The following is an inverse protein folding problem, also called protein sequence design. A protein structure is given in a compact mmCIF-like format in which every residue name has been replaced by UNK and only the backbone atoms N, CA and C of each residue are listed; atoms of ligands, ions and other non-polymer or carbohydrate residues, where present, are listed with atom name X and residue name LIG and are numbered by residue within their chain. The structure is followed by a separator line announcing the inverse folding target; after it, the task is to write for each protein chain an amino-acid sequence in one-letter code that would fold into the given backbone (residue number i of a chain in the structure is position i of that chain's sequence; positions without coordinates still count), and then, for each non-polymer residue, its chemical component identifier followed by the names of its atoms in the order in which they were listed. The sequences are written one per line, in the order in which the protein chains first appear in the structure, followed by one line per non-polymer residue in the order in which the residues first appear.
data_IF_526145893738
#
_entry.id   IF_526145893738
#
_cell.length_a   1.000
_cell.length_b   1.000
_cell.length_c   1.000
_cell.angle_alpha   90.00
_cell.angle_beta   90.00
_cell.angle_gamma   90.00
#
_symmetry.space_group_name_H-M   'P 1'
#
loop_
_entity.id
_entity.type
_entity.pdbx_description
1 polymer ?
#
# COMPACT_ATOMS: atom_id res chain seq x y z
N UNK A 1 6.00 6.81 38.62
CA UNK A 1 6.76 5.22 38.35
C UNK A 1 6.66 4.04 39.21
N UNK A 2 6.40 4.39 40.33
CA UNK A 2 5.96 2.45 40.91
C UNK A 2 4.61 2.45 40.62
N UNK A 3 3.76 2.88 40.91
CA UNK A 3 2.59 2.70 40.34
C UNK A 3 2.25 2.02 38.90
N UNK A 4 3.21 2.63 37.72
CA UNK A 4 2.86 1.78 36.65
C UNK A 4 3.52 0.73 36.92
N UNK A 5 4.65 0.24 37.39
CA UNK A 5 5.31 -0.90 37.33
C UNK A 5 4.13 -1.97 38.28
N UNK A 6 3.84 -1.43 39.18
CA UNK A 6 2.64 -2.53 39.62
C UNK A 6 2.03 -2.68 38.98
N UNK A 7 0.77 -1.82 38.26
CA UNK A 7 -0.48 -2.04 37.47
C UNK A 7 0.63 -2.95 36.28
N UNK A 8 1.60 -2.90 35.73
CA UNK A 8 2.28 -3.87 34.51
C UNK A 8 2.47 -5.56 35.10
N UNK A 9 3.06 -5.06 36.44
CA UNK A 9 3.20 -6.24 37.28
C UNK A 9 2.36 -7.32 37.57
N UNK A 10 0.77 -6.48 38.05
CA UNK A 10 -0.29 -7.28 38.23
C UNK A 10 -1.29 -7.69 37.09
N UNK A 11 -1.09 -6.87 36.28
CA UNK A 11 -1.89 -7.40 34.69
C UNK A 11 -0.91 -8.65 34.51
N UNK A 12 0.33 -8.38 34.38
CA UNK A 12 1.20 -9.84 33.52
C UNK A 12 1.25 -11.28 34.60
N UNK A 13 0.98 -10.86 35.97
CA UNK A 13 0.67 -12.12 36.67
C UNK A 13 -0.62 -12.79 36.55
N UNK A 14 -1.66 -11.61 36.45
CA UNK A 14 -2.64 -12.30 36.08
C UNK A 14 -3.22 -13.10 34.72
N UNK A 15 -2.17 -12.57 33.76
CA UNK A 15 -2.71 -12.89 32.58
C UNK A 15 -1.65 -14.82 32.41
N UNK A 16 -0.08 -14.09 32.95
CA UNK A 16 0.46 -16.10 33.62
C UNK A 16 -0.40 -16.85 34.42
N UNK A 17 -0.83 -16.14 35.28
CA UNK A 17 -1.82 -17.58 36.10
C UNK A 17 -3.08 -18.05 35.57
N UNK A 18 -3.66 -16.92 34.86
CA UNK A 18 -4.33 -17.54 33.57
C UNK A 18 -4.41 -18.54 32.83
N UNK A 19 -3.26 -17.65 31.96
CA UNK A 19 -2.31 -19.15 30.69
C UNK A 19 -2.14 -20.38 31.47
N UNK A 20 -1.83 -20.77 32.43
CA UNK A 20 -1.13 -21.78 33.58
C UNK A 20 -2.12 -22.76 33.94
N UNK A 21 -3.64 -21.69 34.07
CA UNK A 21 -4.96 -22.52 34.82
C UNK A 21 -5.64 -23.15 33.49
N UNK A 22 -5.80 -22.75 31.96
CA UNK A 22 -6.14 -23.20 31.19
C UNK A 22 -5.50 -23.82 29.78
N UNK A 23 -4.47 -24.18 29.73
CA UNK A 23 -3.40 -24.97 28.53
C UNK A 23 -4.33 -25.05 27.47
N UNK A 24 -5.51 -25.39 27.17
CA UNK A 24 -6.36 -25.83 25.71
C UNK A 24 -6.66 -24.44 25.41
N UNK A 25 -7.48 -23.52 26.06
CA UNK A 25 -8.02 -22.27 26.02
C UNK A 25 -6.53 -21.24 25.16
N UNK A 26 -5.51 -21.50 26.44
CA UNK A 26 -4.37 -20.70 25.63
C UNK A 26 -3.69 -20.87 24.72
N UNK A 27 -3.99 -22.24 24.12
CA UNK A 27 -3.58 -22.62 23.05
C UNK A 27 -3.91 -21.98 21.80
N UNK A 28 -5.28 -21.87 21.77
CA UNK A 28 -6.68 -21.96 20.77
C UNK A 28 -6.40 -20.13 20.77
N UNK A 29 -6.07 -19.31 22.02
CA UNK A 29 -6.17 -17.89 22.48
C UNK A 29 -4.73 -17.64 21.27
N UNK A 30 -3.50 -18.25 21.61
CA UNK A 30 -2.02 -18.35 20.81
C UNK A 30 -2.32 -18.41 19.19
N UNK A 31 -3.13 -19.20 18.75
CA UNK A 31 -2.84 -19.81 17.48
C UNK A 31 -4.13 -18.57 16.58
N UNK A 32 -5.53 -18.43 17.33
CA UNK A 32 -5.69 -17.12 16.66
C UNK A 32 -5.40 -15.62 17.28
N UNK A 33 -4.05 -15.43 18.17
CA UNK A 33 -3.43 -14.34 17.83
C UNK A 33 -2.26 -14.38 16.55
N UNK A 34 -1.80 -15.54 16.47
CA UNK A 34 -0.90 -15.83 15.23
C UNK A 34 -1.83 -15.39 14.03
N UNK A 35 -3.19 -16.44 13.89
CA UNK A 35 -3.36 -16.45 12.80
C UNK A 35 -4.22 -14.76 12.60
N UNK A 36 -4.72 -13.78 13.61
CA UNK A 36 -4.96 -13.00 13.43
C UNK A 36 -3.74 -12.04 13.08
N UNK A 37 -2.30 -12.34 13.76
CA UNK A 37 -1.33 -11.61 13.48
C UNK A 37 -0.57 -11.69 11.99
N UNK A 38 -1.28 -12.69 11.27
CA UNK A 38 -1.25 -13.29 10.21
C UNK A 38 -2.20 -12.82 9.35
N UNK A 39 -2.99 -12.95 9.47
CA UNK A 39 -4.00 -12.69 8.74
C UNK A 39 -4.83 -11.32 9.31
N UNK A 40 -4.32 -10.34 9.58
CA UNK A 40 -4.26 -9.25 10.03
C UNK A 40 -4.57 -8.38 8.60
N UNK A 41 -5.46 -7.64 8.49
CA UNK A 41 -5.19 -7.12 7.49
C UNK A 41 -4.44 -5.81 7.96
N UNK A 42 -3.52 -5.32 7.10
CA UNK A 42 -2.61 -4.52 7.53
C UNK A 42 -3.54 -2.92 8.07
N UNK A 43 -4.19 -3.34 7.97
CA UNK A 43 -5.86 -1.97 8.49
C UNK A 43 -6.05 -1.94 9.78
N UNK A 44 -4.78 -2.26 10.85
CA UNK A 44 -5.13 -1.61 12.39
C UNK A 44 -4.36 -0.63 12.80
N UNK A 45 -3.28 -0.28 11.13
CA UNK A 45 -2.59 1.34 11.58
C UNK A 45 -3.50 2.48 11.31
N UNK A 46 -4.83 2.05 11.30
CA UNK A 46 -5.38 3.54 10.96
C UNK A 46 -5.66 4.56 11.52
N UNK A 47 -4.72 5.44 11.81
CA UNK A 47 -4.80 6.61 13.05
C UNK A 47 -6.08 7.48 12.34
N UNK A 48 -7.01 7.50 12.59
CA UNK A 48 -8.28 8.50 12.38
C UNK A 48 -7.42 10.31 12.29
N UNK A 49 -7.65 10.31 10.89
CA UNK A 49 -7.05 11.41 10.33
C UNK A 49 -8.29 12.24 9.76
N UNK A 50 -8.78 12.73 10.45
CA UNK A 50 -10.28 13.31 10.24
C UNK A 50 -10.43 14.63 8.85
N UNK A 51 -9.21 15.03 8.26
CA UNK A 51 -9.20 15.97 7.41
C UNK A 51 -8.79 15.65 6.26
N UNK A 52 -7.46 15.03 6.32
CA UNK A 52 -6.42 14.18 4.98
C UNK A 52 -6.96 13.97 3.73
N UNK A 53 -6.54 13.98 2.41
CA UNK A 53 -7.14 13.81 1.27
C UNK A 53 -7.29 12.32 1.86
N UNK A 54 -7.40 11.56 1.07
CA UNK A 54 -7.64 9.63 1.25
C UNK A 54 -6.14 9.25 0.72
N UNK A 55 -5.36 9.88 -0.26
CA UNK A 55 -4.17 9.33 -0.62
C UNK A 55 -3.16 9.77 0.88
N UNK A 56 -3.08 10.81 1.57
CA UNK A 56 -2.43 10.99 2.59
C UNK A 56 -2.05 9.73 3.63
N UNK A 57 -3.00 8.95 3.83
CA UNK A 57 -3.74 8.10 4.35
C UNK A 57 -2.74 6.85 4.04
N UNK A 58 -2.60 6.69 2.77
CA UNK A 58 -1.64 4.99 2.18
C UNK A 58 -0.86 4.90 2.95
N UNK A 59 -0.21 4.00 3.48
CA UNK A 59 0.89 3.60 4.79
C UNK A 59 2.00 2.39 4.07
N UNK A 60 0.71 1.67 3.22
CA UNK A 60 0.99 0.61 1.85
C UNK A 60 2.52 1.43 0.50
N UNK A 61 3.37 0.88 0.17
CA UNK A 61 4.49 1.45 -0.69
C UNK A 61 3.74 1.25 -1.86
N UNK A 62 3.52 -0.40 -1.73
CA UNK A 62 2.82 -1.44 -2.66
C UNK A 62 1.11 -1.01 -3.38
N UNK A 63 0.49 -0.59 -2.66
CA UNK A 63 -0.83 0.16 -2.97
C UNK A 63 -0.44 1.47 -3.48
N UNK A 64 0.78 2.58 -3.00
CA UNK A 64 0.88 3.72 -3.86
C UNK A 64 0.95 3.37 -5.47
N UNK A 65 2.24 2.17 -5.42
CA UNK A 65 2.68 1.84 -6.76
C UNK A 65 1.87 1.27 -7.52
N UNK A 66 0.18 1.05 -7.14
CA UNK A 66 -0.28 0.35 -8.07
C UNK A 66 -1.42 1.45 -8.52
N UNK A 67 -1.51 2.04 -7.52
CA UNK A 67 -2.49 3.42 -7.57
C UNK A 67 -1.37 4.40 -8.87
N UNK A 68 0.10 4.41 -8.59
CA UNK A 68 0.43 5.11 -9.43
C UNK A 68 0.67 4.28 -11.19
N UNK A 69 0.27 3.26 -11.05
CA UNK A 69 0.29 2.30 -12.93
C UNK A 69 -1.36 2.73 -13.28
N UNK A 70 -2.26 2.51 -12.39
CA UNK A 70 -3.85 2.84 -12.91
C UNK A 70 -4.18 4.37 -13.10
N UNK A 71 -2.96 5.24 -12.49
CA UNK A 71 -3.24 7.16 -12.63
C UNK A 71 -2.40 6.78 -14.16
N UNK A 72 -1.45 5.98 -14.52
CA UNK A 72 -0.17 6.20 -15.40
C UNK A 72 -1.56 5.75 -16.76
N UNK A 73 -2.38 5.08 -16.32
CA UNK A 73 -2.73 4.63 -17.89
C UNK A 73 -3.84 5.26 -18.15
N UNK A 74 -4.50 6.02 -17.23
CA UNK A 74 -5.63 7.10 -17.50
C UNK A 74 -4.81 8.51 -17.99
N UNK A 75 -4.11 8.64 -18.27
CA UNK A 75 -3.01 9.82 -18.34
C UNK A 75 -3.92 10.55 -19.75
N UNK A 76 -3.96 9.97 -21.07
CA UNK A 76 -4.10 10.50 -22.17
C UNK A 76 -5.75 10.08 -22.32
N UNK A 77 -6.57 9.35 -22.08
CA UNK A 77 -7.98 9.02 -22.27
C UNK A 77 -8.34 8.05 -21.22
N UNK A 78 -9.34 7.34 -21.20
CA UNK A 78 -10.15 6.68 -20.01
C UNK A 78 -9.32 5.49 -20.72
N UNK A 79 -9.09 4.41 -19.72
CA UNK A 79 -8.32 3.26 -19.93
C UNK A 79 -9.09 2.30 -20.88
N UNK A 80 -8.91 1.47 -21.39
CA UNK A 80 -8.90 0.37 -22.44
C UNK A 80 -9.60 -1.07 -21.56
N UNK A 81 -10.07 -1.98 -21.82
CA UNK A 81 -10.29 -2.97 -20.96
C UNK A 81 -8.36 -3.60 -20.98
N UNK A 82 -8.02 -3.42 -22.21
CA UNK A 82 -7.02 -4.42 -22.16
C UNK A 82 -5.82 -3.63 -21.44
N UNK A 83 -5.83 -2.12 -21.41
CA UNK A 83 -4.76 -1.71 -20.68
C UNK A 83 -5.00 -2.28 -18.92
N UNK A 84 -6.26 -2.33 -18.44
CA UNK A 84 -6.40 -2.89 -16.95
C UNK A 84 -6.31 -4.16 -17.14
N UNK A 85 -6.38 -5.04 -18.08
CA UNK A 85 -5.92 -6.50 -17.98
C UNK A 85 -4.63 -6.77 -17.72
N UNK A 86 -3.87 -5.71 -18.21
CA UNK A 86 -2.39 -5.70 -18.65
C UNK A 86 -1.64 -5.00 -17.54
N UNK A 87 -1.96 -4.17 -17.06
CA UNK A 87 -1.90 -3.63 -15.28
C UNK A 87 -2.12 -4.97 -14.06
N UNK A 88 -3.70 -5.98 -14.05
CA UNK A 88 -3.69 -6.59 -13.60
C UNK A 88 -2.79 -7.72 -13.69
N UNK A 89 -2.44 -8.09 -14.89
CA UNK A 89 -1.49 -9.51 -14.64
C UNK A 89 -0.03 -9.14 -14.12
N UNK A 90 0.36 -7.80 -14.54
CA UNK A 90 1.59 -6.83 -14.16
C UNK A 90 1.17 -6.73 -12.39
N UNK A 91 0.64 -6.97 -11.88
CA UNK A 91 0.46 -6.65 -10.75
C UNK A 91 0.11 -7.68 -9.74
N UNK A 92 -0.26 -8.48 -9.98
CA UNK A 92 -0.43 -10.38 -10.60
C UNK A 92 1.31 -10.95 -9.84
N UNK A 93 1.80 -10.46 -11.34
CA UNK A 93 2.97 -11.39 -10.85
C UNK A 93 4.22 -10.46 -10.06
N UNK A 94 4.29 -9.29 -9.95
CA UNK A 94 5.49 -8.28 -9.57
C UNK A 94 5.01 -9.07 -8.30
N UNK A 95 4.30 -8.65 -7.85
CA UNK A 95 3.87 -8.67 -5.96
C UNK A 95 3.14 -10.46 -5.75
N UNK A 96 3.03 -11.45 -6.58
CA UNK A 96 2.87 -12.80 -6.10
C UNK A 96 1.18 -12.40 -5.50
N UNK A 97 0.72 -11.78 -6.22
CA UNK A 97 -1.03 -11.68 -5.44
C UNK A 97 -1.91 -13.04 -5.76
N UNK A 98 -2.88 -13.27 -5.48
CA UNK A 98 -4.01 -13.84 -5.59
C UNK A 98 -5.20 -13.14 -6.75
N UNK A 99 -6.12 -13.81 -7.38
CA UNK A 99 -6.99 -13.01 -8.04
C UNK A 99 -7.86 -11.70 -6.92
N UNK A 100 -7.82 -12.57 -6.08
CA UNK A 100 -9.03 -11.73 -5.54
C UNK A 100 -7.67 -10.32 -4.50
N UNK A 101 -6.96 -10.65 -4.43
CA UNK A 101 -6.15 -9.44 -3.28
C UNK A 101 -5.57 -8.38 -4.46
N UNK A 102 -5.30 -8.90 -5.61
CA UNK A 102 -5.34 -7.59 -6.84
C UNK A 102 -6.40 -7.03 -7.49
N UNK A 103 -7.35 -7.66 -7.70
CA UNK A 103 -9.31 -6.56 -7.72
C UNK A 103 -8.87 -6.03 -6.52
N UNK A 104 -9.02 -6.55 -5.22
CA UNK A 104 -9.08 -5.46 -4.42
C UNK A 104 -8.40 -4.10 -4.18
N UNK A 105 -7.05 -3.78 -4.57
CA UNK A 105 -5.73 -3.36 -4.53
C UNK A 105 -6.15 -2.67 -5.46
N UNK A 106 -6.50 -3.10 -6.75
CA UNK A 106 -6.64 -2.30 -8.13
C UNK A 106 -8.19 -1.55 -8.04
N UNK A 107 -9.11 -1.93 -7.20
CA UNK A 107 -10.18 -1.31 -7.06
C UNK A 107 -10.49 0.15 -6.20
N UNK A 108 -9.41 -0.22 -5.55
CA UNK A 108 -8.69 0.89 -3.98
C UNK A 108 -8.11 1.54 -4.72
N UNK A 109 -6.97 1.64 -5.44
CA UNK A 109 -6.20 1.78 -6.54
C UNK A 109 -6.81 3.01 -7.65
N UNK A 110 -7.93 2.48 -7.63
CA UNK A 110 -8.93 3.51 -8.89
C UNK A 110 -9.69 4.06 -8.22
N UNK A 111 -10.44 4.06 -6.93
CA UNK A 111 -11.21 4.95 -6.10
C UNK A 111 -10.15 5.67 -5.55
N UNK A 112 -8.77 6.07 -5.17
CA UNK A 112 -7.98 7.06 -4.85
C UNK A 112 -7.66 8.03 -6.19
N UNK A 113 -7.01 7.38 -6.88
CA UNK A 113 -7.31 8.01 -8.36
C UNK A 113 -8.29 8.99 -8.83
N UNK A 114 -9.13 8.23 -8.98
CA UNK A 114 -10.36 9.24 -8.85
C UNK A 114 -10.61 10.29 -7.83
N UNK A 115 -10.36 10.44 -6.21
CA UNK A 115 -10.01 11.45 -5.40
C UNK A 115 -9.05 11.86 -5.81
N UNK A 116 -8.53 12.24 -6.75
CA UNK A 116 -7.44 12.84 -7.11
C UNK A 116 -8.15 14.37 -7.97
N UNK A 117 -9.30 13.62 -8.86
CA UNK A 117 -9.94 14.83 -9.90
C UNK A 117 -9.30 14.63 -10.67
N UNK A 118 -7.98 14.46 -11.17
CA UNK A 118 -7.54 14.15 -12.57
C UNK A 118 -6.35 13.25 -12.41
N UNK A 119 -6.03 12.76 -13.24
CA UNK A 119 -5.10 11.29 -13.72
C UNK A 119 -3.42 12.16 -13.10
N UNK A 120 -3.05 13.69 -13.72
CA UNK A 120 -1.36 14.15 -13.78
C UNK A 120 -2.26 14.57 -12.08
N UNK A 121 -3.10 15.14 -11.90
CA UNK A 121 -2.25 15.01 -10.09
C UNK A 121 -2.83 14.13 -9.28
N UNK A 122 -3.36 12.80 -9.69
CA UNK A 122 -3.05 11.36 -8.77
C UNK A 122 -1.45 11.00 -8.95
N UNK A 123 -1.00 11.41 -10.13
CA UNK A 123 0.86 11.12 -10.00
C UNK A 123 1.23 11.88 -9.44
N UNK A 124 1.21 13.50 -9.54
CA UNK A 124 1.68 13.82 -8.52
C UNK A 124 1.08 14.14 -6.90
N UNK A 125 0.45 13.51 -6.52
CA UNK A 125 0.12 13.63 -4.71
C UNK A 125 0.61 12.27 -4.61
N UNK A 126 -0.03 10.92 -5.15
CA UNK A 126 0.45 9.88 -5.06
C UNK A 126 1.85 9.47 -4.91
N UNK A 127 2.84 10.40 -5.59
CA UNK A 127 4.48 10.51 -6.21
C UNK A 127 4.56 10.96 -5.16
N UNK A 128 4.48 11.60 -4.44
CA UNK A 128 5.17 13.05 -2.98
C UNK A 128 4.44 11.65 -1.97
N UNK A 129 3.51 10.83 -2.02
CA UNK A 129 3.34 10.74 -1.00
C UNK A 129 3.76 9.03 -0.69
N UNK A 130 4.02 8.03 -1.93
CA UNK A 130 5.10 6.91 -2.27
C UNK A 130 6.40 7.23 -1.64
N UNK A 131 7.25 8.61 -1.89
CA UNK A 131 8.15 9.15 -1.69
C UNK A 131 8.90 9.26 -0.28
N UNK A 132 7.40 9.55 0.37
CA UNK A 132 7.28 9.89 1.90
C UNK A 132 7.44 8.38 2.95
N UNK A 133 6.71 7.24 2.31
CA UNK A 133 6.49 6.17 2.57
C UNK A 133 7.44 5.14 2.03
N UNK A 134 8.55 5.64 0.98
CA UNK A 134 9.75 5.03 -0.08
C UNK A 134 10.64 4.59 1.37
N UNK A 135 11.27 3.46 0.72
CA UNK A 135 12.15 2.57 1.90
C UNK A 135 13.69 2.83 1.48
N UNK A 136 13.56 3.80 -0.10
CA UNK A 136 14.89 3.54 -1.13
C UNK A 136 14.52 2.80 -2.03
N UNK A 137 13.17 1.96 -2.36
CA UNK A 137 13.16 0.78 -3.61
C UNK A 137 12.23 1.23 -4.43
N UNK A 138 11.28 2.02 -3.78
CA UNK A 138 10.00 2.74 -4.51
C UNK A 138 10.00 2.33 -6.30
N UNK A 139 11.37 3.46 -6.53
CA UNK A 139 11.61 3.48 -7.45
C UNK A 139 12.18 2.01 -8.72
N UNK A 140 12.96 1.13 -7.79
CA UNK A 140 13.00 0.44 -8.45
C UNK A 140 11.43 -0.70 -9.12
N UNK A 141 10.74 -0.62 -7.61
CA UNK A 141 9.47 -1.73 -8.29
C UNK A 141 8.76 -0.81 -9.15
N UNK A 142 8.34 0.59 -8.78
CA UNK A 142 7.70 1.24 -9.78
C UNK A 142 8.05 1.37 -11.72
N UNK A 143 9.40 1.31 -11.52
CA UNK A 143 9.81 1.72 -13.27
C UNK A 143 9.46 0.37 -13.95
N UNK A 144 9.99 -0.77 -13.43
CA UNK A 144 9.10 -2.15 -14.52
C UNK A 144 7.73 -2.21 -14.31
N UNK A 145 7.55 -1.63 -13.86
CA UNK A 145 5.46 -1.26 -14.04
C UNK A 145 5.53 -0.50 -15.33
N UNK A 146 5.87 0.77 -14.76
CA UNK A 146 5.46 2.03 -16.11
C UNK A 146 6.15 1.52 -17.40
N UNK A 147 7.46 0.87 -17.11
CA UNK A 147 7.65 0.15 -18.46
C UNK A 147 7.23 -0.75 -19.52
N UNK A 148 6.31 -1.78 -19.03
CA UNK A 148 5.70 -2.80 -19.01
C UNK A 148 4.38 -2.45 -19.54
N UNK A 149 4.04 -1.64 -19.05
CA UNK A 149 2.23 -0.77 -19.53
C UNK A 149 3.08 0.23 -20.72
N UNK A 150 3.87 0.78 -20.85
CA UNK A 150 4.32 1.51 -21.95
C UNK A 150 4.96 0.94 -22.89
N UNK A 151 4.83 -0.32 -23.26
CA UNK A 151 5.53 -1.50 -24.07
C UNK A 151 5.13 -1.04 -25.49
N UNK A 152 4.04 -0.54 -25.93
CA UNK A 152 3.42 0.04 -27.08
C UNK A 152 3.74 1.43 -27.84
N UNK A 153 4.43 2.38 -26.62
CA UNK A 153 4.68 3.28 -26.90
C UNK A 153 4.20 3.80 -26.03
N UNK A 154 4.95 4.77 -25.38
CA UNK A 154 4.59 6.04 -24.29
C UNK A 154 4.40 7.44 -25.03
N UNK A 155 2.77 7.64 -24.66
CA UNK A 155 2.38 9.18 -24.66
C UNK A 155 3.43 10.29 -24.43
N UNK A 156 2.84 11.72 -25.04
CA UNK A 156 3.52 12.87 -24.08
C UNK A 156 3.42 12.84 -22.53
N UNK A 157 2.11 12.87 -22.50
CA UNK A 157 1.92 13.03 -20.74
C UNK A 157 2.45 12.11 -19.85
N UNK A 158 2.22 10.42 -20.71
CA UNK A 158 2.63 9.50 -20.11
C UNK A 158 4.34 9.40 -19.80
N UNK A 159 5.29 10.06 -20.98
CA UNK A 159 6.58 10.22 -21.00
C UNK A 159 7.43 11.03 -20.24
N UNK A 160 6.32 12.36 -20.17
CA UNK A 160 6.53 13.45 -18.98
C UNK A 160 6.37 12.70 -17.58
N UNK A 161 5.10 11.77 -17.09
CA UNK A 161 4.97 11.21 -15.74
C UNK A 161 6.27 10.53 -15.79
N UNK A 162 6.79 9.86 -16.58
CA UNK A 162 7.64 8.80 -16.14
C UNK A 162 8.89 9.46 -15.40
N UNK A 163 9.37 11.06 -16.60
CA UNK A 163 10.63 11.69 -15.91
C UNK A 163 10.25 12.20 -14.64
N UNK A 164 9.57 12.54 -14.44
CA UNK A 164 8.60 13.33 -13.01
C UNK A 164 8.82 12.04 -11.49
N UNK A 165 8.53 11.15 -11.72
CA UNK A 165 8.04 10.08 -11.22
C UNK A 165 9.61 9.49 -10.48
N UNK A 166 10.78 9.45 -11.95
CA UNK A 166 11.96 9.14 -11.58
C UNK A 166 12.71 10.27 -10.89
N UNK A 167 13.03 11.29 -11.52
CA UNK A 167 13.29 12.46 -10.60
C UNK A 167 12.68 12.50 -9.23
N UNK A 168 11.62 12.27 -8.44
CA UNK A 168 11.22 12.36 -7.17
C UNK A 168 11.70 11.61 -6.27
N UNK A 169 11.79 10.11 -7.07
CA UNK A 169 11.35 8.97 -6.04
C UNK A 169 12.98 8.65 -5.90
N UNK A 170 14.14 9.28 -7.05
CA UNK A 170 15.44 9.21 -7.05
C UNK A 170 16.34 10.12 -6.08
N UNK A 171 15.27 11.26 -5.69
CA UNK A 171 15.99 12.23 -5.25
C UNK A 171 15.54 12.13 -3.56
N UNK A 172 14.75 10.94 -3.13
CA UNK A 172 14.18 10.70 -2.02
C UNK A 172 15.55 9.90 -1.14
N UNK A 173 15.76 8.86 -1.85
CA UNK A 173 16.91 8.05 -1.72
C UNK A 173 18.35 8.51 -1.19
N UNK A 174 18.57 10.53 -1.08
CA UNK A 174 19.40 10.90 -0.78
C UNK A 174 19.02 11.55 0.23
N UNK A 175 18.12 11.14 1.18
CA UNK A 175 17.67 11.98 2.10
C UNK A 175 17.92 11.13 3.82
#
# INVERSE_FOLDING_TARGET
MPILIAILVAVGGAILWWARSNPRDALSVADDAITIARNAPRKIAFRRQTKGHPVDGIDDPTLAIIALGEAFIELEDLPTREDRQRLHVLVRQMWRMTEEDAEEAEALARWLVGQCGSPSSAIDRIGRRLAKIDDGTAWSELQPLLASLGEDGLSEGQSSAFDELHQRLTRSDKR
#
